data_IF_729513349689
#
_entry.id   IF_729513349689
#
_cell.length_a   1.000
_cell.length_b   1.000
_cell.length_c   1.000
_cell.angle_alpha   90.00
_cell.angle_beta   90.00
_cell.angle_gamma   90.00
#
_symmetry.space_group_name_H-M   'P 1'
#
loop_
_entity.id
_entity.type
_entity.pdbx_description
1 polymer ?
#
# COMPACT_ATOMS: atom_id res chain seq x y z
N UNK A 1 -10.28 -10.48 -16.55
CA UNK A 1 -9.17 -10.01 -15.70
C UNK A 1 -10.24 -8.94 -14.97
N UNK A 2 -9.95 -8.75 -13.58
CA UNK A 2 -10.44 -7.83 -12.76
C UNK A 2 -10.47 -6.57 -13.25
N UNK A 3 -10.90 -6.01 -13.28
CA UNK A 3 -11.14 -4.11 -14.08
C UNK A 3 -10.00 -3.57 -12.81
N UNK A 4 -10.08 -3.42 -11.70
CA UNK A 4 -9.17 -2.99 -10.51
C UNK A 4 -7.59 -3.18 -10.69
N UNK A 5 -7.46 -4.13 -11.52
CA UNK A 5 -5.90 -4.67 -11.19
C UNK A 5 -4.96 -3.53 -12.05
N UNK A 6 -5.97 -2.50 -13.24
CA UNK A 6 -4.64 -1.54 -13.49
C UNK A 6 -4.87 -0.16 -12.77
N UNK A 7 -5.95 0.08 -11.79
CA UNK A 7 -5.85 1.36 -10.59
C UNK A 7 -4.90 0.97 -9.95
N UNK A 8 -4.76 -0.89 -9.41
CA UNK A 8 -3.92 -0.47 -8.13
C UNK A 8 -2.35 -0.79 -8.82
N UNK A 9 -2.05 -0.98 -10.40
CA UNK A 9 -1.13 -0.78 -10.76
C UNK A 9 -0.76 0.20 -11.01
N UNK A 10 -1.32 1.31 -11.70
CA UNK A 10 -0.94 2.75 -11.66
C UNK A 10 -0.97 3.47 -10.63
N UNK A 11 -1.50 3.36 -9.89
CA UNK A 11 -1.67 3.98 -8.71
C UNK A 11 -0.38 3.67 -7.61
N UNK A 12 0.02 2.52 -7.51
CA UNK A 12 1.57 2.28 -6.79
C UNK A 12 2.99 2.47 -8.18
N UNK A 13 2.35 2.72 -9.50
CA UNK A 13 3.52 3.80 -9.65
C UNK A 13 4.04 4.72 -9.60
N UNK A 14 2.41 5.48 -9.50
CA UNK A 14 2.64 6.88 -9.02
C UNK A 14 3.09 7.20 -7.61
N UNK A 15 2.52 6.66 -6.90
CA UNK A 15 3.21 6.67 -5.46
C UNK A 15 4.79 6.44 -5.16
N UNK A 16 5.09 5.36 -5.88
CA UNK A 16 6.54 5.03 -6.21
C UNK A 16 7.37 6.25 -6.91
N UNK A 17 6.68 6.56 -8.07
CA UNK A 17 7.57 7.39 -8.18
C UNK A 17 7.68 8.70 -7.50
N UNK A 18 6.65 9.33 -6.91
CA UNK A 18 6.22 10.35 -6.07
C UNK A 18 7.15 10.19 -5.09
N UNK A 19 7.40 8.84 -4.11
CA UNK A 19 8.07 8.98 -3.14
C UNK A 19 9.41 8.64 -3.52
N UNK A 20 9.79 8.13 -4.45
CA UNK A 20 11.59 8.21 -4.97
C UNK A 20 12.03 10.05 -5.20
N UNK A 21 11.06 10.85 -5.56
CA UNK A 21 11.12 12.09 -5.82
C UNK A 21 11.31 12.95 -4.59
N UNK A 22 10.17 12.49 -3.79
CA UNK A 22 10.66 13.24 -2.51
C UNK A 22 11.76 12.51 -1.63
N UNK A 23 11.88 11.81 -1.56
CA UNK A 23 12.79 10.46 -0.43
C UNK A 23 14.32 11.63 -1.34
N UNK A 24 14.93 11.38 -2.47
CA UNK A 24 16.06 11.92 -3.63
C UNK A 24 16.12 13.67 -3.31
N UNK A 25 15.29 14.27 -3.10
CA UNK A 25 15.13 15.65 -2.55
C UNK A 25 15.02 16.13 -1.40
N UNK A 26 14.42 15.29 -0.97
CA UNK A 26 14.39 15.67 1.00
C UNK A 26 14.64 14.48 1.90
N UNK A 27 15.10 13.44 1.41
CA UNK A 27 15.57 12.61 2.09
C UNK A 27 14.02 12.07 3.34
N UNK A 28 12.99 12.40 3.12
CA UNK A 28 12.20 12.46 3.93
C UNK A 28 11.06 12.01 2.88
N UNK A 29 10.24 10.43 3.06
CA UNK A 29 9.04 10.17 2.84
C UNK A 29 7.96 10.76 3.77
N UNK A 30 7.11 11.55 2.64
CA UNK A 30 5.96 12.73 3.37
C UNK A 30 4.79 12.15 4.06
N UNK A 31 4.37 11.48 5.09
CA UNK A 31 3.06 11.02 5.84
C UNK A 31 2.15 11.31 4.80
N UNK A 32 1.66 12.55 4.02
CA UNK A 32 0.56 12.43 3.28
C UNK A 32 0.46 12.07 2.15
N UNK A 33 1.61 11.42 1.72
CA UNK A 33 1.83 10.21 0.62
C UNK A 33 1.27 8.90 1.00
N UNK A 34 2.05 8.77 1.72
CA UNK A 34 1.99 7.27 2.55
C UNK A 34 0.18 7.03 3.33
N UNK A 35 -0.51 8.23 3.67
CA UNK A 35 -1.37 7.89 4.20
C UNK A 35 -2.49 7.85 3.92
N UNK A 36 -2.09 8.58 2.49
CA UNK A 36 -2.92 9.03 0.98
C UNK A 36 -3.24 7.81 0.29
N UNK A 37 -1.79 7.01 0.23
CA UNK A 37 -2.25 5.72 -0.50
C UNK A 37 -2.94 4.17 0.14
N UNK A 38 -2.35 4.84 1.80
CA UNK A 38 -3.41 3.66 2.10
C UNK A 38 -4.61 3.76 2.34
N UNK A 39 -5.47 5.26 2.37
CA UNK A 39 -6.61 5.00 2.04
C UNK A 39 -7.23 5.04 1.09
N UNK A 40 -6.35 5.54 -0.20
CA UNK A 40 -6.98 5.02 -1.31
C UNK A 40 -6.80 3.76 -1.51
N UNK A 41 -6.03 3.00 -1.34
CA UNK A 41 -5.69 1.66 -1.54
C UNK A 41 -7.00 0.57 -1.11
N UNK A 42 -7.32 0.92 0.41
CA UNK A 42 -8.94 0.56 1.35
C UNK A 42 -9.88 1.13 0.60
N UNK A 43 -10.34 2.10 0.01
CA UNK A 43 -11.02 2.81 -0.56
C UNK A 43 -11.33 2.09 -1.87
N UNK A 44 -10.00 1.73 -2.72
CA UNK A 44 -10.55 1.23 -4.22
C UNK A 44 -10.71 -0.64 -3.39
N UNK A 45 -10.61 -1.17 -2.71
CA UNK A 45 -10.41 -2.47 -2.00
C UNK A 45 -12.10 -2.47 -1.72
N UNK A 46 -12.90 -1.61 -0.84
CA UNK A 46 -14.11 -1.55 -0.69
C UNK A 46 -15.01 -1.39 -2.13
N UNK A 47 -14.43 -0.54 -3.10
CA UNK A 47 -15.51 0.01 -4.11
C UNK A 47 -15.20 -1.98 -5.06
N UNK A 48 -14.45 -2.18 -4.77
CA UNK A 48 -14.35 -3.78 -5.60
C UNK A 48 -15.23 -4.64 -4.93
N UNK A 49 -14.92 -4.86 -3.73
CA UNK A 49 -15.68 -5.93 -2.46
C UNK A 49 -17.30 -5.65 -3.01
N UNK A 50 -18.18 -4.36 -3.10
CA UNK A 50 -18.96 -3.97 -3.10
C UNK A 50 -20.11 -4.24 -4.74
N UNK A 51 -18.86 -4.21 -5.19
CA UNK A 51 -18.88 -4.51 -6.89
C UNK A 51 -19.12 -5.59 -6.90
N UNK A 52 -18.26 -7.11 -6.75
CA UNK A 52 -17.61 -8.48 -6.58
C UNK A 52 -18.78 -9.01 -5.56
N UNK A 53 -19.59 -8.02 -4.73
CA UNK A 53 -20.24 -9.33 -3.36
C UNK A 53 -19.71 -9.64 -2.67
N UNK A 54 -18.42 -9.49 -2.78
CA UNK A 54 -17.22 -10.60 -2.17
C UNK A 54 -16.55 -9.28 -0.69
N UNK A 55 -17.10 -9.52 -0.06
CA UNK A 55 -16.42 -9.04 1.57
C UNK A 55 -15.23 -9.68 2.06
N UNK A 56 -14.46 -10.61 1.42
CA UNK A 56 -13.14 -11.29 2.27
C UNK A 56 -12.30 -10.54 1.17
N UNK A 57 -12.68 -9.56 0.36
CA UNK A 57 -11.52 -8.94 -0.39
C UNK A 57 -10.68 -7.70 0.59
N UNK A 58 -11.84 -7.17 0.88
CA UNK A 58 -11.25 -5.89 1.98
C UNK A 58 -10.88 -6.48 3.24
N UNK A 59 -11.20 -7.67 3.78
CA UNK A 59 -10.96 -8.41 4.88
C UNK A 59 -9.04 -8.85 5.01
N UNK A 60 -8.99 -9.42 3.50
CA UNK A 60 -7.35 -9.58 3.23
C UNK A 60 -6.63 -8.53 3.26
N UNK A 61 -7.28 -7.41 2.82
CA UNK A 61 -6.42 -5.88 2.08
C UNK A 61 -6.01 -5.99 3.54
N UNK A 62 -7.30 -5.09 4.67
CA UNK A 62 -7.13 -4.61 5.85
C UNK A 62 -5.93 -5.94 6.94
N UNK A 63 -5.83 -7.02 6.80
CA UNK A 63 -5.46 -8.07 7.43
C UNK A 63 -3.96 -7.92 6.73
N UNK A 64 -3.48 -8.15 5.81
CA UNK A 64 -2.07 -7.56 4.99
C UNK A 64 -1.55 -6.15 5.12
N UNK A 65 -2.22 -5.27 4.82
CA UNK A 65 -2.02 -3.95 5.58
C UNK A 65 -0.99 -4.35 7.19
N UNK A 66 -2.21 -4.66 7.83
CA UNK A 66 -1.81 -4.47 9.33
C UNK A 66 -0.73 -5.77 9.42
N UNK A 67 -0.76 -6.75 8.61
CA UNK A 67 0.81 -7.39 8.91
C UNK A 67 1.98 -7.06 8.67
N UNK A 68 1.87 -6.21 6.95
CA UNK A 68 3.10 -5.62 6.99
C UNK A 68 3.92 -4.33 7.39
N UNK A 69 2.43 -3.79 7.89
CA UNK A 69 3.30 -2.77 8.93
C UNK A 69 3.87 -3.37 10.05
N UNK A 70 3.07 -4.41 10.36
CA UNK A 70 3.94 -5.10 11.97
C UNK A 70 5.44 -5.34 11.70
N UNK A 71 5.34 -6.40 10.47
CA UNK A 71 6.66 -6.80 10.16
C UNK A 71 7.37 -5.62 9.71
N UNK A 72 6.80 -4.78 9.12
CA UNK A 72 8.11 -3.17 8.55
C UNK A 72 8.41 -2.82 10.25
N UNK A 73 7.85 -2.02 10.92
CA UNK A 73 7.45 -1.99 11.95
C UNK A 73 8.86 -2.53 12.75
N UNK A 74 8.49 -3.66 13.07
CA UNK A 74 9.53 -4.78 13.69
C UNK A 74 11.08 -4.72 12.73
N UNK A 75 11.60 -4.64 11.19
CA UNK A 75 12.76 -4.23 10.91
C UNK A 75 13.13 -2.71 11.30
N UNK A 76 12.27 -1.94 11.06
CA UNK A 76 12.90 -0.27 11.93
C UNK A 76 13.31 -0.58 13.25
N UNK A 77 12.41 -1.16 14.14
CA UNK A 77 13.06 -1.34 15.47
C UNK A 77 14.26 -2.23 15.53
N UNK A 78 14.77 -2.75 15.11
CA UNK A 78 16.16 -3.79 14.89
C UNK A 78 16.90 -2.81 14.08
N UNK A 79 16.86 -1.56 13.72
CA UNK A 79 17.57 -0.87 12.46
C UNK A 79 17.89 -1.38 11.45
N UNK A 80 17.69 -2.70 10.79
CA UNK A 80 17.38 -3.01 9.45
C UNK A 80 16.49 -1.65 8.24
N UNK A 81 15.80 -1.19 8.64
CA UNK A 81 15.09 -0.36 8.10
C UNK A 81 14.93 1.06 8.23
N UNK A 82 14.71 2.15 7.65
CA UNK A 82 14.21 3.64 8.02
C UNK A 82 12.91 3.30 8.07
N UNK A 83 12.14 4.70 9.00
CA UNK A 83 10.87 5.16 8.97
C UNK A 83 10.02 5.43 7.84
N UNK A 84 10.80 5.67 6.55
CA UNK A 84 10.08 6.37 5.21
C UNK A 84 9.78 4.89 4.78
N UNK A 85 10.82 3.44 4.60
CA UNK A 85 10.27 2.05 3.96
C UNK A 85 9.31 1.78 4.58
N UNK A 86 9.14 1.46 6.07
CA UNK A 86 7.86 1.05 6.92
C UNK A 86 6.29 1.91 6.36
N UNK A 87 6.55 3.05 5.69
CA UNK A 87 5.52 3.65 5.72
C UNK A 87 5.24 3.05 4.04
N UNK A 88 6.16 3.14 3.04
CA UNK A 88 6.16 2.86 1.99
C UNK A 88 5.52 1.60 1.30
N UNK A 89 6.51 0.23 2.26
CA UNK A 89 5.45 -1.19 2.47
C UNK A 89 4.22 -1.37 2.99
N UNK A 90 4.29 -0.60 3.95
CA UNK A 90 3.06 -0.57 4.27
C UNK A 90 1.14 0.19 3.19
N UNK A 91 1.87 1.24 2.86
CA UNK A 91 1.29 1.88 1.74
C UNK A 91 1.06 1.11 0.42
N UNK A 92 2.24 0.28 0.05
CA UNK A 92 1.64 -0.58 -1.10
C UNK A 92 1.43 -2.02 -0.59
N UNK A 93 0.91 -2.44 0.40
CA UNK A 93 0.44 -3.44 0.71
C UNK A 93 -1.24 -3.39 0.60
N UNK A 94 -1.40 -1.95 1.30
CA UNK A 94 -2.85 -1.30 1.32
C UNK A 94 -3.44 -1.37 -0.60
N UNK A 95 -2.32 -1.34 -1.46
CA UNK A 95 -2.79 -1.13 -3.04
C UNK A 95 -2.58 -2.76 -3.29
N UNK A 96 -1.88 -3.38 -2.45
CA UNK A 96 -1.82 -4.83 -3.56
C UNK A 96 -1.79 -5.73 -2.64
N UNK A 97 -2.38 -5.85 -2.25
CA UNK A 97 -2.43 -7.18 -0.70
C UNK A 97 -2.50 -8.37 -1.02
N UNK A 98 -2.81 -8.80 -2.24
CA UNK A 98 -2.88 -9.77 -2.72
C UNK A 98 -2.55 -10.39 -4.55
N UNK A 99 -1.76 -10.49 -5.09
CA UNK A 99 -1.95 -11.10 -6.45
C UNK A 99 -2.61 -12.15 -6.49
N UNK A 100 -3.39 -12.70 -6.94
CA UNK A 100 -4.49 -13.65 -7.99
C UNK A 100 -4.04 -13.52 -8.98
N UNK A 101 -2.85 -14.16 -9.23
CA UNK A 101 -2.01 -14.64 -10.79
C UNK A 101 -2.55 -14.14 -11.94
N UNK A 102 -2.01 -13.84 -13.17
CA UNK A 102 -2.15 -13.45 -14.11
C UNK A 102 -3.17 -14.79 -14.97
#
# INVERSE_FOLDING_TARGET
>A
MNPFIFSYFFVSIILLIIGSYTDLKERIISNKLTYGGIVLGIIIHLIESWQLNDYWIIGIAVIVTTATFVASWGLWKIGVWAGGDVKLFTALAALNPFNLGI
#
